data_IF_727192175562
#
_entry.id   IF_727192175562
#
_cell.length_a   1.000
_cell.length_b   1.000
_cell.length_c   1.000
_cell.angle_alpha   90.00
_cell.angle_beta   90.00
_cell.angle_gamma   90.00
#
_symmetry.space_group_name_H-M   'P 1'
#
loop_
_entity.id
_entity.type
_entity.pdbx_description
1 polymer ?
#
# COMPACT_ATOMS: atom_id res chain seq x y z
N UNK A 1 17.24 22.22 4.37
CA UNK A 1 16.87 22.55 3.25
C UNK A 1 16.65 23.97 3.05
N UNK A 2 16.18 24.91 2.39
CA UNK A 2 16.36 25.78 1.72
C UNK A 2 14.48 26.12 1.71
N UNK A 3 14.46 27.06 2.18
CA UNK A 3 12.93 27.44 2.71
C UNK A 3 12.04 27.62 1.59
N UNK A 4 12.84 28.20 0.47
CA UNK A 4 12.32 28.40 -0.96
C UNK A 4 11.82 27.40 -1.55
N UNK A 5 12.89 26.44 -1.09
CA UNK A 5 12.64 24.91 -2.32
C UNK A 5 11.18 24.53 -1.94
N UNK A 6 11.54 24.56 -0.27
CA UNK A 6 10.18 23.36 0.46
C UNK A 6 8.90 24.78 0.09
N UNK A 7 8.59 25.52 -0.49
CA UNK A 7 7.82 26.39 0.14
C UNK A 7 7.37 26.38 -1.57
N UNK A 8 8.37 26.25 -2.62
CA UNK A 8 7.73 25.76 -4.29
C UNK A 8 6.96 24.50 -4.23
N UNK A 9 7.63 23.54 -3.10
CA UNK A 9 6.87 22.31 -3.55
C UNK A 9 5.36 22.16 -2.58
N UNK A 10 4.90 23.34 -1.51
CA UNK A 10 3.63 23.11 -1.18
C UNK A 10 3.19 24.00 -2.35
N UNK A 11 3.14 24.71 -3.11
CA UNK A 11 1.98 25.36 -4.47
C UNK A 11 1.46 23.61 -5.01
N UNK A 12 2.45 22.60 -5.12
CA UNK A 12 2.16 21.86 -6.05
C UNK A 12 1.39 20.57 -5.54
N UNK A 13 1.73 20.47 -3.62
CA UNK A 13 1.28 19.25 -2.97
C UNK A 13 -0.05 20.09 -2.42
N UNK A 14 -0.28 21.45 -2.29
CA UNK A 14 -1.64 22.18 -1.96
C UNK A 14 -2.78 21.88 -3.19
N UNK A 15 -2.39 22.22 -4.34
CA UNK A 15 -3.38 21.95 -5.48
C UNK A 15 -3.58 20.48 -5.65
N UNK A 16 -2.47 19.68 -5.43
CA UNK A 16 -2.32 17.94 -5.82
C UNK A 16 -3.52 17.93 -4.61
N UNK A 17 -3.42 18.34 -3.61
CA UNK A 17 -4.28 17.91 -1.92
C UNK A 17 -5.77 17.90 -2.35
N UNK A 18 -5.92 19.83 -2.93
CA UNK A 18 -7.16 20.40 -2.79
C UNK A 18 -7.86 18.99 -3.95
N UNK A 19 -7.33 19.12 -5.47
CA UNK A 19 -7.85 18.05 -6.07
C UNK A 19 -8.52 16.39 -6.00
N UNK A 20 -7.45 16.39 -4.90
CA UNK A 20 -7.55 14.79 -4.04
C UNK A 20 -8.69 15.28 -2.89
N UNK A 21 -8.76 16.20 -2.23
CA UNK A 21 -10.12 16.15 -1.56
C UNK A 21 -11.27 16.65 -2.37
N UNK A 22 -11.42 17.16 -3.50
CA UNK A 22 -12.31 17.50 -4.60
C UNK A 22 -12.74 16.33 -5.06
N UNK A 23 -11.98 15.36 -5.60
CA UNK A 23 -12.23 13.77 -6.11
C UNK A 23 -13.03 12.90 -4.93
N UNK A 24 -13.12 13.29 -3.42
CA UNK A 24 -13.27 11.95 -2.77
C UNK A 24 -14.54 12.71 -2.17
N UNK A 25 -14.82 13.96 -2.95
CA UNK A 25 -16.21 14.93 -2.44
C UNK A 25 -17.25 14.17 -3.90
N UNK A 26 -16.06 13.92 -5.03
CA UNK A 26 -17.01 13.91 -5.64
C UNK A 26 -17.58 12.58 -5.45
N UNK A 27 -16.74 11.46 -5.73
CA UNK A 27 -16.91 9.93 -4.95
C UNK A 27 -18.12 9.82 -4.05
N UNK A 28 -18.11 10.56 -3.00
CA UNK A 28 -19.20 10.92 -1.78
C UNK A 28 -20.41 11.53 -2.26
N UNK A 29 -20.51 12.07 -3.15
CA UNK A 29 -21.95 12.47 -3.81
C UNK A 29 -22.40 11.24 -4.82
N UNK A 30 -22.01 9.94 -4.88
CA UNK A 30 -22.44 8.88 -5.21
C UNK A 30 -22.92 7.81 -4.64
N UNK A 31 -22.47 8.06 -3.40
CA UNK A 31 -23.26 7.00 -2.19
C UNK A 31 -24.43 7.50 -1.94
N UNK A 32 -25.82 6.87 -1.51
CA UNK A 32 -26.86 6.95 -1.31
C UNK A 32 -26.97 7.86 0.22
N UNK A 33 -27.57 8.82 0.09
CA UNK A 33 -27.30 10.05 1.47
C UNK A 33 -28.78 9.78 2.15
N UNK A 34 -29.63 8.81 1.66
CA UNK A 34 -30.86 8.48 2.46
C UNK A 34 -31.21 6.94 1.64
N UNK A 35 -31.27 5.77 2.46
CA UNK A 35 -31.55 4.55 2.06
C UNK A 35 -32.55 3.84 2.84
N UNK A 36 -33.33 2.66 2.53
CA UNK A 36 -33.76 2.34 3.32
C UNK A 36 -33.44 0.57 3.14
N UNK A 37 -32.68 1.06 4.60
CA UNK A 37 -32.03 -0.94 4.62
C UNK A 37 -33.15 -1.22 6.15
N UNK A 38 -33.76 -2.20 5.58
CA UNK A 38 -34.11 -3.38 6.77
C UNK A 38 -36.26 -2.64 7.20
N UNK A 39 -36.27 -2.25 5.98
CA UNK A 39 -37.59 -1.07 6.58
C UNK A 39 -37.54 0.08 7.42
N UNK A 40 -36.34 0.31 7.54
CA UNK A 40 -36.34 1.74 8.36
C UNK A 40 -35.49 2.23 7.76
N UNK A 41 -36.15 4.05 7.63
CA UNK A 41 -35.74 5.20 6.56
C UNK A 41 -33.98 5.68 7.26
N UNK A 42 -33.14 5.37 6.39
CA UNK A 42 -31.85 5.55 7.03
C UNK A 42 -31.88 6.99 6.90
N UNK A 43 -31.64 7.98 8.13
CA UNK A 43 -31.70 9.26 8.14
C UNK A 43 -30.12 9.84 7.21
N UNK A 44 -30.40 11.22 7.29
CA UNK A 44 -29.28 11.54 6.29
C UNK A 44 -27.62 11.43 7.29
N UNK A 45 -27.59 12.00 8.72
CA UNK A 45 -26.51 11.56 9.48
C UNK A 45 -26.00 10.32 9.44
N UNK A 46 -26.65 8.96 9.57
CA UNK A 46 -26.10 7.66 9.15
C UNK A 46 -25.75 7.25 7.73
N UNK A 47 -25.75 8.47 7.06
CA UNK A 47 -24.78 8.12 5.58
C UNK A 47 -23.63 8.01 5.75
N UNK A 48 -23.32 6.52 4.61
CA UNK A 48 -21.56 6.59 4.85
C UNK A 48 -20.81 7.45 4.07
N UNK A 49 -21.77 8.36 3.12
CA UNK A 49 -21.37 9.83 2.51
C UNK A 49 -20.83 11.23 3.53
N UNK A 50 -21.27 11.04 4.64
CA UNK A 50 -21.02 12.48 5.10
C UNK A 50 -19.64 12.06 5.69
N UNK A 51 -18.99 10.82 5.78
CA UNK A 51 -17.42 11.16 6.63
C UNK A 51 -16.76 11.64 5.55
N UNK A 52 -16.74 10.41 4.08
CA UNK A 52 -16.14 11.20 2.99
C UNK A 52 -16.65 12.66 2.58
N UNK A 53 -17.76 13.08 3.05
CA UNK A 53 -17.74 14.53 2.60
C UNK A 53 -17.28 15.93 3.42
N UNK A 54 -17.07 15.44 4.92
CA UNK A 54 -16.20 16.19 5.92
C UNK A 54 -14.95 16.26 5.55
N UNK A 55 -14.19 14.81 5.21
CA UNK A 55 -12.72 15.01 5.82
C UNK A 55 -12.73 15.30 4.23
N UNK A 56 -12.93 14.79 3.12
CA UNK A 56 -12.53 15.63 1.52
C UNK A 56 -12.60 16.98 1.56
N UNK A 57 -13.84 17.91 2.09
CA UNK A 57 -13.76 18.94 2.22
C UNK A 57 -13.15 19.75 3.13
N UNK A 58 -12.31 18.95 4.36
CA UNK A 58 -11.29 19.73 4.96
C UNK A 58 -9.75 19.57 4.75
N UNK A 59 -9.77 18.37 3.67
CA UNK A 59 -8.55 18.28 2.87
C UNK A 59 -8.56 19.08 1.69
N UNK A 60 -9.15 19.57 1.51
CA UNK A 60 -10.05 20.61 -0.54
C UNK A 60 -9.35 21.69 0.60
N UNK A 61 -9.98 22.71 1.46
CA UNK A 61 -9.90 23.45 2.60
C UNK A 61 -8.40 23.54 2.57
N UNK A 62 -7.70 22.86 3.74
CA UNK A 62 -6.18 22.72 3.59
C UNK A 62 -5.35 23.22 2.50
N UNK A 63 -5.90 22.30 1.41
CA UNK A 63 -5.06 22.15 0.10
C UNK A 63 -5.39 23.73 -0.92
N UNK A 64 -6.39 24.69 -0.50
CA UNK A 64 -6.31 25.88 -0.89
C UNK A 64 -5.67 26.90 -0.47
N UNK A 65 -5.69 26.73 0.72
CA UNK A 65 -5.04 27.14 2.44
C UNK A 65 -3.31 27.10 1.71
N UNK A 66 -2.82 25.72 1.88
CA UNK A 66 -1.82 26.25 1.28
C UNK A 66 -1.20 26.73 -0.49
N UNK A 67 -1.78 26.66 -1.24
CA UNK A 67 -1.94 27.33 -2.61
C UNK A 67 -2.06 28.57 -2.55
N UNK A 68 -2.85 29.36 -1.80
CA UNK A 68 -3.01 30.43 -1.68
C UNK A 68 -1.97 31.51 -0.63
N UNK A 69 -1.36 30.59 0.69
CA UNK A 69 -0.03 31.14 1.30
C UNK A 69 1.12 31.11 0.01
N UNK A 70 1.56 29.53 -0.39
CA UNK A 70 2.27 29.97 -1.10
C UNK A 70 2.22 30.72 -2.33
N UNK A 71 1.22 30.36 -3.03
CA UNK A 71 1.38 31.73 -3.93
C UNK A 71 1.63 33.55 -3.75
N UNK A 72 1.14 33.32 -2.09
CA UNK A 72 1.31 34.94 -1.95
C UNK A 72 2.86 34.99 -1.70
N UNK A 73 3.44 34.39 -1.33
CA UNK A 73 4.97 34.44 -0.43
C UNK A 73 5.63 34.08 -2.15
N UNK A 74 5.51 33.54 -3.17
CA UNK A 74 6.35 32.88 -4.03
C UNK A 74 6.73 33.92 -5.62
N UNK A 75 4.79 34.53 -5.52
CA UNK A 75 4.38 34.75 -6.81
C UNK A 75 4.60 34.34 -8.49
N UNK A 76 3.82 34.62 -9.23
CA UNK A 76 3.74 33.97 -10.72
C UNK A 76 4.63 33.56 -11.77
N UNK A 77 6.56 34.81 -10.99
CA UNK A 77 7.55 34.62 -11.39
C UNK A 77 7.79 33.05 -11.00
N UNK A 78 7.54 32.94 -9.83
CA UNK A 78 8.13 31.62 -9.36
C UNK A 78 7.41 29.92 -9.92
N UNK A 79 6.73 30.64 -10.26
CA UNK A 79 5.82 29.20 -10.88
C UNK A 79 6.41 29.14 -12.41
N UNK A 80 6.82 29.82 -13.29
CA UNK A 80 7.60 29.08 -14.17
C UNK A 80 9.08 28.74 -13.90
N UNK A 81 9.58 29.10 -12.79
CA UNK A 81 10.78 28.47 -12.31
C UNK A 81 10.22 26.96 -11.52
N UNK A 82 9.47 26.96 -11.29
CA UNK A 82 9.15 25.58 -10.45
C UNK A 82 8.52 24.16 -11.32
N UNK A 83 7.73 24.71 -12.58
CA UNK A 83 7.40 24.10 -13.85
C UNK A 83 8.84 23.90 -14.46
N UNK A 84 9.71 24.55 -14.49
CA UNK A 84 11.15 24.63 -15.13
C UNK A 84 11.62 23.54 -14.23
N UNK A 85 12.22 24.01 -13.04
CA UNK A 85 12.43 22.81 -11.77
C UNK A 85 11.54 21.48 -11.82
N UNK A 86 10.40 20.99 -12.07
CA UNK A 86 9.70 19.92 -12.56
C UNK A 86 10.20 19.15 -13.41
N UNK A 87 10.73 19.51 -14.39
CA UNK A 87 11.08 18.82 -15.58
C UNK A 87 12.53 18.37 -15.51
N UNK A 88 13.52 19.59 -14.39
CA UNK A 88 15.22 19.31 -14.28
C UNK A 88 15.32 17.80 -13.55
N UNK A 89 16.27 17.66 -14.01
CA UNK A 89 17.42 16.37 -13.39
C UNK A 89 17.01 17.11 -11.85
N UNK A 90 17.28 17.92 -11.19
CA UNK A 90 17.13 18.24 -9.92
C UNK A 90 16.13 17.56 -9.24
N UNK A 91 14.31 17.61 -9.73
CA UNK A 91 13.51 16.71 -9.24
C UNK A 91 13.56 14.94 -9.11
N UNK A 92 14.51 14.36 -10.38
CA UNK A 92 14.74 12.77 -9.98
C UNK A 92 15.92 13.21 -9.16
N UNK A 93 16.41 13.80 -8.49
CA UNK A 93 17.51 13.59 -7.62
C UNK A 93 17.01 13.66 -6.17
N UNK A 94 15.91 14.77 -5.91
CA UNK A 94 14.74 15.00 -5.06
C UNK A 94 14.14 13.76 -5.16
N UNK A 95 13.19 12.90 -5.81
CA UNK A 95 12.42 12.11 -5.86
C UNK A 95 13.29 10.48 -5.74
N UNK A 96 14.62 10.40 -5.73
CA UNK A 96 15.66 9.74 -5.35
C UNK A 96 16.41 9.82 -3.56
N UNK A 97 15.64 10.50 -3.35
CA UNK A 97 16.72 10.82 -2.05
C UNK A 97 16.15 10.06 -0.95
N UNK A 98 16.82 9.60 -0.03
CA UNK A 98 16.69 8.18 0.75
C UNK A 98 15.54 8.50 1.49
N UNK A 99 14.87 9.93 2.21
CA UNK A 99 14.00 9.99 3.02
C UNK A 99 12.46 9.39 2.21
N UNK A 100 12.62 10.29 0.25
CA UNK A 100 11.44 9.75 -0.17
C UNK A 100 11.32 8.59 -0.79
N UNK A 101 12.37 7.63 -0.51
CA UNK A 101 11.59 6.15 -1.30
C UNK A 101 11.61 5.09 0.30
N UNK A 102 12.01 5.91 1.09
CA UNK A 102 11.19 5.57 2.67
C UNK A 102 9.71 5.59 2.52
N UNK A 103 8.97 7.15 2.30
CA UNK A 103 8.10 7.61 2.47
C UNK A 103 6.73 6.24 1.12
N UNK A 104 7.97 6.15 -0.27
CA UNK A 104 7.11 5.39 -1.37
C UNK A 104 6.71 4.25 -1.31
N UNK A 105 8.04 3.74 -0.10
CA UNK A 105 8.31 2.23 0.13
C UNK A 105 7.10 2.09 1.07
N UNK A 106 6.58 2.73 1.76
CA UNK A 106 5.62 2.51 3.03
C UNK A 106 4.01 2.96 1.70
N UNK A 107 4.20 4.12 1.19
CA UNK A 107 3.06 3.90 0.40
C UNK A 107 2.54 3.07 -0.52
N UNK A 108 3.50 2.62 -1.28
CA UNK A 108 3.38 1.15 -2.24
C UNK A 108 3.10 0.37 -1.81
N UNK A 109 3.45 -0.26 -0.27
CA UNK A 109 3.32 -1.49 0.37
C UNK A 109 2.03 -1.17 0.75
N UNK A 110 1.46 -0.01 1.55
CA UNK A 110 -0.13 0.06 2.43
C UNK A 110 -0.99 -0.01 1.04
N UNK A 111 -0.60 0.84 -0.22
CA UNK A 111 -1.70 1.22 -1.26
C UNK A 111 -2.18 -0.27 -1.94
N UNK A 112 -0.76 -1.31 -2.50
CA UNK A 112 -1.00 -2.85 -3.08
C UNK A 112 -1.46 -3.58 -1.59
N UNK A 113 -1.06 -3.31 -0.04
CA UNK A 113 -1.58 -4.58 0.42
C UNK A 113 -3.30 -4.38 0.76
N UNK A 114 -3.75 -3.31 0.59
CA UNK A 114 -5.16 -3.02 1.15
C UNK A 114 -5.79 -3.07 -0.67
N UNK A 115 -5.70 -2.50 -1.09
CA UNK A 115 -6.34 -1.90 -2.41
C UNK A 115 -6.03 -3.46 -3.83
N UNK A 116 -5.13 -3.75 -3.38
CA UNK A 116 -4.53 -5.04 -4.71
C UNK A 116 -4.79 -6.27 -3.48
N UNK A 117 -3.52 -7.10 -2.54
CA UNK A 117 -3.60 -7.94 -2.12
C UNK A 117 -4.94 -8.85 -1.04
N UNK A 118 -5.08 -7.81 -0.35
CA UNK A 118 -5.98 -8.40 0.79
C UNK A 118 -7.20 -8.88 0.33
N UNK A 119 -7.78 -7.93 -0.97
CA UNK A 119 -9.26 -8.77 -1.51
C UNK A 119 -9.15 -9.88 -2.21
N UNK A 120 -7.66 -10.27 -3.16
CA UNK A 120 -7.57 -10.83 -3.86
C UNK A 120 -6.80 -11.96 -3.52
N UNK A 121 -6.05 -12.66 -2.73
CA UNK A 121 -5.46 -13.17 -2.00
C UNK A 121 -5.51 -13.58 -0.81
N UNK A 122 -5.03 -15.03 -0.27
CA UNK A 122 -5.44 -15.10 1.04
C UNK A 122 -4.60 -14.91 1.78
N UNK A 123 -5.31 -14.19 2.98
CA UNK A 123 -4.78 -13.31 4.13
C UNK A 123 -3.62 -13.60 4.74
N UNK A 124 -3.19 -14.93 5.01
CA UNK A 124 -2.14 -15.30 5.70
C UNK A 124 -1.06 -15.13 4.49
N UNK A 125 -0.99 -15.41 3.09
CA UNK A 125 0.09 -15.44 2.25
C UNK A 125 0.44 -13.49 2.00
N UNK A 126 -0.93 -12.94 2.09
CA UNK A 126 -0.71 -11.16 1.63
C UNK A 126 -0.12 -10.53 3.15
N UNK A 127 -0.48 -10.83 4.29
CA UNK A 127 0.17 -10.52 5.83
C UNK A 127 2.07 -11.16 5.25
N UNK A 128 2.25 -12.30 5.36
CA UNK A 128 3.30 -12.79 5.18
C UNK A 128 4.14 -11.73 3.72
N UNK A 129 4.06 -11.38 2.74
CA UNK A 129 4.24 -10.41 1.86
C UNK A 129 4.96 -9.06 2.60
N UNK A 130 3.84 -8.82 3.08
CA UNK A 130 3.36 -7.56 3.71
C UNK A 130 4.93 -6.99 4.66
N UNK A 131 4.92 -7.91 5.18
CA UNK A 131 5.55 -8.40 6.80
C UNK A 131 7.39 -8.76 6.03
N UNK A 132 7.45 -9.51 5.04
CA UNK A 132 8.83 -9.62 4.53
C UNK A 132 9.26 -8.22 3.74
N UNK A 133 8.76 -7.83 3.01
CA UNK A 133 9.17 -6.21 2.40
C UNK A 133 9.57 -5.99 3.27
N UNK A 134 8.39 -5.15 4.27
CA UNK A 134 8.40 -4.07 5.18
C UNK A 134 9.41 -4.29 6.11
N UNK A 135 9.73 -5.50 6.82
CA UNK A 135 10.91 -5.43 7.49
C UNK A 135 12.03 -5.36 7.05
N UNK A 136 12.60 -6.31 5.92
CA UNK A 136 13.92 -5.99 4.88
C UNK A 136 13.68 -4.98 4.65
N UNK A 137 12.97 -3.76 4.07
CA UNK A 137 13.12 -2.78 3.56
C UNK A 137 13.80 -1.99 5.39
N UNK A 138 13.15 -1.30 5.78
CA UNK A 138 13.39 -0.74 7.22
C UNK A 138 14.32 -1.13 8.07
N UNK A 139 14.41 -2.43 8.02
CA UNK A 139 15.39 -3.35 9.15
C UNK A 139 17.11 -3.60 9.09
N UNK A 140 17.30 -3.39 7.50
CA UNK A 140 18.63 -3.76 7.07
C UNK A 140 19.03 -2.11 7.20
N UNK A 141 18.54 -0.72 7.57
CA UNK A 141 18.99 0.22 7.73
C UNK A 141 20.21 1.29 6.76
N UNK A 142 20.07 0.18 5.25
CA UNK A 142 20.66 0.77 4.12
C UNK A 142 19.98 1.29 2.98
N UNK A 143 20.32 2.43 2.30
CA UNK A 143 19.73 2.85 1.07
C UNK A 143 20.05 2.42 -0.24
N UNK A 144 20.80 1.61 -0.24
CA UNK A 144 21.47 0.52 -1.44
C UNK A 144 20.35 -0.28 -1.47
N UNK A 145 20.27 -1.17 -0.65
CA UNK A 145 19.62 -2.40 -0.11
C UNK A 145 17.57 -1.58 -0.59
N UNK A 146 17.27 -1.20 0.31
CA UNK A 146 16.43 -0.27 0.39
C UNK A 146 15.92 -0.27 -1.25
N UNK A 147 16.81 0.46 -1.94
CA UNK A 147 15.99 0.82 -3.14
C UNK A 147 16.28 -0.33 -4.33
N UNK A 148 16.87 -1.33 -4.18
CA UNK A 148 17.23 -2.24 -4.57
C UNK A 148 15.87 -3.99 -4.51
N UNK A 149 15.77 -3.38 -3.28
CA UNK A 149 14.31 -3.95 -2.59
C UNK A 149 13.07 -3.44 -3.08
N UNK A 150 12.94 -1.97 -3.19
CA UNK A 150 11.97 -1.44 -3.15
C UNK A 150 11.58 -1.85 -5.03
N UNK A 151 12.31 -1.85 -5.69
CA UNK A 151 12.34 -1.88 -7.36
C UNK A 151 12.22 -3.37 -7.71
N UNK A 152 12.32 -3.79 -6.86
CA UNK A 152 12.17 -5.32 -7.16
C UNK A 152 10.68 -5.83 -6.55
N UNK A 153 10.42 -5.56 -5.40
CA UNK A 153 8.84 -5.05 -5.30
C UNK A 153 8.05 -4.54 -6.03
N UNK A 154 7.97 -3.12 -6.55
CA UNK A 154 7.42 -2.42 -7.12
C UNK A 154 7.66 -3.71 -8.71
N UNK A 155 8.10 -3.95 -9.16
CA UNK A 155 8.17 -4.85 -10.34
C UNK A 155 6.80 -5.89 -10.10
N UNK A 156 7.18 -6.74 -9.22
CA UNK A 156 6.08 -7.75 -8.76
C UNK A 156 4.74 -7.23 -8.87
N UNK A 157 4.53 -6.16 -7.61
CA UNK A 157 3.40 -5.81 -7.96
C UNK A 157 2.66 -4.99 -9.21
N UNK A 158 3.21 -4.65 -10.10
CA UNK A 158 3.23 -3.98 -11.55
C UNK A 158 2.72 -6.03 -12.40
N UNK A 159 3.33 -6.82 -12.18
CA UNK A 159 2.99 -8.36 -12.65
C UNK A 159 1.80 -8.53 -11.97
N UNK A 160 1.64 -8.66 -10.73
CA UNK A 160 0.15 -8.71 -9.95
C UNK A 160 -0.99 -8.00 -10.71
N UNK A 161 -0.51 -6.76 -10.79
CA UNK A 161 -1.59 -5.60 -11.31
C UNK A 161 -1.94 -6.54 -13.07
N UNK A 162 -1.01 -6.74 -13.71
CA UNK A 162 -1.54 -7.16 -15.12
C UNK A 162 -1.80 -8.42 -14.93
N UNK A 163 -1.79 -9.38 -13.94
CA UNK A 163 -2.37 -10.47 -13.77
C UNK A 163 -4.11 -10.62 -13.72
N UNK A 164 -4.10 -9.93 -12.74
CA UNK A 164 -5.71 -8.97 -12.34
C UNK A 164 -6.46 -8.69 -13.59
N UNK A 165 -5.60 -7.49 -14.10
CA UNK A 165 -5.97 -7.03 -14.92
C UNK A 165 -6.74 -7.51 -16.25
N UNK A 166 -5.94 -8.38 -16.59
CA UNK A 166 -5.70 -9.56 -17.82
C UNK A 166 -6.79 -10.61 -17.03
N UNK A 167 -7.45 -10.81 -16.23
CA UNK A 167 -8.40 -12.07 -15.86
C UNK A 167 -8.05 -13.31 -15.80
N UNK A 168 -6.87 -13.68 -15.61
CA UNK A 168 -6.06 -15.29 -15.58
C UNK A 168 -6.41 -15.76 -14.77
N UNK A 169 -7.18 -15.45 -13.76
CA UNK A 169 -7.47 -16.02 -12.37
C UNK A 169 -8.41 -17.26 -13.29
N UNK A 170 -9.19 -17.09 -14.06
CA UNK A 170 -10.41 -17.86 -14.29
C UNK A 170 -9.95 -19.28 -15.81
N UNK A 171 -8.80 -18.80 -16.82
CA UNK A 171 -8.52 -20.05 -17.40
C UNK A 171 -7.57 -20.86 -16.13
N UNK A 172 -6.86 -20.15 -15.58
CA UNK A 172 -5.61 -21.10 -14.79
C UNK A 172 -6.39 -22.04 -13.45
N UNK A 173 -7.64 -21.03 -13.00
CA UNK A 173 -8.59 -21.85 -11.60
C UNK A 173 -9.12 -23.44 -12.54
N UNK A 174 -8.62 -23.02 -13.58
CA UNK A 174 -9.83 -24.88 -14.33
C UNK A 174 -8.27 -25.60 -14.56
N UNK A 175 -6.89 -25.43 -14.22
CA UNK A 175 -5.89 -26.34 -13.65
C UNK A 175 -5.24 -26.20 -12.92
N UNK A 176 -5.11 -25.39 -12.12
CA UNK A 176 -4.72 -25.63 -10.54
C UNK A 176 -5.50 -24.68 -9.82
N UNK A 177 -5.42 -25.36 -8.56
CA UNK A 177 -6.39 -24.69 -7.30
C UNK A 177 -5.58 -23.18 -6.77
N UNK A 178 -6.38 -22.23 -6.19
CA UNK A 178 -5.32 -21.37 -6.43
C UNK A 178 -4.30 -21.22 -7.09
N UNK A 179 -4.52 -20.68 -8.04
CA UNK A 179 -3.35 -19.86 -8.93
C UNK A 179 -2.47 -18.67 -8.47
N UNK A 180 -3.89 -17.76 -7.84
CA UNK A 180 -3.14 -16.30 -7.07
C UNK A 180 -2.46 -16.27 -6.35
N UNK A 181 -3.00 -17.48 -5.36
CA UNK A 181 -1.98 -17.58 -3.68
C UNK A 181 -0.53 -18.54 -4.54
N UNK A 182 -0.33 -19.46 -5.29
CA UNK A 182 0.78 -19.55 -5.60
C UNK A 182 1.59 -19.01 -6.36
N UNK A 183 0.88 -17.61 -7.25
CA UNK A 183 1.96 -17.11 -7.90
C UNK A 183 2.82 -15.79 -6.88
N UNK A 184 1.58 -15.68 -5.74
CA UNK A 184 1.88 -14.76 -4.56
C UNK A 184 3.26 -15.27 -3.48
N UNK A 185 3.14 -17.10 -3.81
CA UNK A 185 4.19 -17.49 -3.06
C UNK A 185 5.46 -17.50 -3.70
N UNK A 186 5.46 -17.39 -4.80
CA UNK A 186 6.54 -17.41 -5.99
C UNK A 186 7.24 -16.12 -5.71
N UNK A 187 6.27 -15.32 -5.73
CA UNK A 187 6.94 -14.07 -5.45
C UNK A 187 7.81 -13.52 -4.12
N UNK A 188 6.98 -14.21 -2.82
CA UNK A 188 7.38 -14.10 -1.52
C UNK A 188 8.86 -14.49 -1.90
N UNK A 189 8.94 -16.17 -2.44
CA UNK A 189 10.02 -16.41 -2.48
C UNK A 189 11.32 -15.77 -3.22
N UNK A 190 11.22 -15.55 -4.35
CA UNK A 190 11.75 -14.90 -5.32
C UNK A 190 12.66 -13.35 -5.22
N UNK A 191 11.46 -12.75 -3.80
CA UNK A 191 11.75 -11.20 -3.08
C UNK A 191 13.22 -11.91 -2.09
N UNK A 192 12.73 -13.43 -1.03
CA UNK A 192 13.37 -13.33 -0.57
C UNK A 192 14.49 -14.51 -0.48
N UNK A 193 15.01 -14.63 -1.52
CA UNK A 193 15.96 -15.45 -2.39
C UNK A 193 16.82 -13.91 -2.87
N UNK A 194 16.34 -12.70 -3.33
CA UNK A 194 16.99 -11.85 -4.06
C UNK A 194 17.66 -11.02 -3.16
N UNK A 195 16.34 -10.84 -1.47
CA UNK A 195 16.95 -9.94 -0.49
C UNK A 195 18.43 -10.72 -0.12
N UNK A 196 18.75 -12.28 0.12
CA UNK A 196 19.40 -12.79 0.33
C UNK A 196 20.62 -12.72 -0.55
N UNK A 197 20.32 -12.93 -1.46
CA UNK A 197 21.76 -12.25 -2.63
C UNK A 197 22.36 -11.56 -2.29
N UNK A 198 21.70 -10.64 -2.10
CA UNK A 198 22.38 -9.35 -2.19
C UNK A 198 23.08 -9.35 -0.62
N UNK A 199 22.43 -9.33 0.75
CA UNK A 199 22.91 -9.57 2.30
C UNK A 199 24.13 -10.41 2.56
N UNK A 200 24.05 -11.70 1.71
CA UNK A 200 24.71 -12.75 2.04
C UNK A 200 26.50 -12.60 2.44
N UNK A 201 27.31 -11.24 1.96
CA UNK A 201 28.61 -11.11 2.18
C UNK A 201 28.65 -10.38 3.20
N UNK A 202 27.58 -9.73 4.45
CA UNK A 202 27.33 -9.09 5.73
C UNK A 202 26.90 -10.46 6.41
N UNK A 203 27.57 -10.75 7.46
CA UNK A 203 27.08 -11.30 8.83
C UNK A 203 26.11 -10.78 9.68
N UNK A 204 26.59 -9.44 9.83
CA UNK A 204 25.21 -9.00 10.48
C UNK A 204 24.18 -8.22 10.07
N UNK A 205 24.13 -8.58 8.51
CA UNK A 205 22.77 -8.26 7.80
C UNK A 205 22.03 -9.74 8.17
N UNK A 206 23.28 -11.07 7.69
CA UNK A 206 22.57 -12.10 7.98
C UNK A 206 21.55 -12.43 8.97
N UNK A 207 22.15 -11.66 10.11
CA UNK A 207 21.60 -12.60 11.50
C UNK A 207 20.02 -11.60 11.50
N UNK A 208 19.97 -10.23 11.09
CA UNK A 208 18.97 -9.23 10.77
C UNK A 208 17.62 -10.06 9.62
N UNK A 209 18.40 -10.56 9.03
CA UNK A 209 17.47 -11.02 7.61
C UNK A 209 17.18 -12.27 7.81
N UNK A 210 17.44 -12.99 9.25
CA UNK A 210 17.03 -14.71 9.63
C UNK A 210 15.89 -14.34 10.56
N UNK A 211 16.07 -13.17 11.03
CA UNK A 211 14.96 -12.61 12.51
C UNK A 211 14.16 -12.42 11.86
N UNK A 212 14.12 -11.01 10.57
CA UNK A 212 13.11 -10.69 10.18
C UNK A 212 12.15 -11.67 9.38
N UNK A 213 12.94 -12.71 8.95
CA UNK A 213 11.79 -14.03 7.85
C UNK A 213 11.38 -14.47 9.43
N UNK A 214 11.62 -14.81 10.42
CA UNK A 214 11.07 -15.58 11.72
C UNK A 214 9.79 -14.37 11.69
N UNK A 215 9.99 -13.79 11.93
CA UNK A 215 8.92 -12.63 12.67
C UNK A 215 7.90 -12.47 11.75
N UNK A 216 8.09 -12.18 10.09
CA UNK A 216 7.18 -11.93 9.18
C UNK A 216 6.73 -13.51 9.07
N UNK A 217 7.35 -14.55 9.03
CA UNK A 217 6.16 -15.80 8.95
C UNK A 217 5.61 -16.21 9.96
N UNK A 218 6.00 -16.19 11.36
CA UNK A 218 5.08 -16.36 12.28
C UNK A 218 4.29 -15.75 12.84
N UNK A 219 4.55 -14.03 12.80
CA UNK A 219 3.33 -12.91 13.24
C UNK A 219 2.31 -13.28 12.50
N UNK A 220 1.82 -13.35 11.32
CA UNK A 220 0.46 -13.69 10.45
C UNK A 220 0.28 -14.80 11.20
N UNK A 221 0.82 -15.86 10.76
CA UNK A 221 0.38 -17.42 11.13
C UNK A 221 -0.04 -17.44 12.78
N UNK A 222 0.48 -16.75 13.79
CA UNK A 222 -0.25 -16.79 15.00
C UNK A 222 -1.41 -16.15 15.61
N UNK A 223 -1.35 -14.20 14.77
CA UNK A 223 -2.73 -13.89 14.84
C UNK A 223 -3.28 -14.59 14.04
N UNK A 224 -3.33 -14.86 12.65
CA UNK A 224 -4.84 -15.25 12.45
C UNK A 224 -4.89 -16.15 12.41
N UNK A 225 -3.99 -17.30 13.11
CA UNK A 225 -5.16 -18.46 13.38
C UNK A 225 -6.02 -17.89 15.04
N UNK A 226 -5.25 -16.60 15.59
CA UNK A 226 -6.18 -16.75 17.02
C UNK A 226 -7.70 -16.04 16.51
N UNK A 227 -7.35 -14.77 15.13
CA UNK A 227 -8.34 -14.46 15.26
C UNK A 227 -9.68 -15.43 14.28
N UNK A 228 -9.30 -16.26 13.61
CA UNK A 228 -10.07 -17.47 12.56
C UNK A 228 -10.54 -18.74 13.55
N UNK A 229 -9.88 -19.12 14.34
CA UNK A 229 -10.05 -19.63 15.28
C UNK A 229 -10.90 -19.67 16.66
N UNK A 230 -10.32 -18.94 17.12
CA UNK A 230 -10.30 -19.00 18.92
C UNK A 230 -11.46 -17.52 18.70
N UNK A 231 -11.68 -16.67 17.95
CA UNK A 231 -12.08 -15.39 18.15
C UNK A 231 -13.61 -15.71 16.86
N UNK A 232 -13.29 -16.60 16.21
CA UNK A 232 -14.34 -16.78 14.84
C UNK A 232 -14.43 -15.57 13.95
N UNK A 233 -13.32 -14.65 13.99
CA UNK A 233 -13.22 -13.68 13.15
C UNK A 233 -13.49 -14.11 12.01
N UNK A 234 -14.39 -13.92 10.41
CA UNK A 234 -13.94 -14.17 8.99
C UNK A 234 -12.63 -13.49 8.57
N UNK A 235 -12.39 -13.79 7.30
CA UNK A 235 -11.17 -13.28 6.89
C UNK A 235 -11.20 -13.14 5.97
N UNK A 236 -10.95 -11.64 5.37
CA UNK A 236 -10.63 -10.99 4.30
C UNK A 236 -11.18 -11.73 2.85
N UNK A 237 -10.52 -12.40 2.73
CA UNK A 237 -9.85 -13.42 1.87
C UNK A 237 -9.46 -14.55 2.05
N UNK A 238 -9.89 -15.56 1.86
CA UNK A 238 -10.08 -16.92 2.19
C UNK A 238 -8.96 -17.90 1.23
N UNK A 239 -7.97 -18.55 0.88
CA UNK A 239 -7.60 -18.79 -0.20
C UNK A 239 -7.03 -20.34 0.58
N UNK A 240 -5.81 -20.66 -0.14
CA UNK A 240 -4.73 -21.88 0.40
C UNK A 240 -4.87 -22.17 1.69
N UNK A 241 -3.80 -21.27 2.18
CA UNK A 241 -3.58 -21.25 3.44
C UNK A 241 -4.42 -21.67 4.40
N UNK A 242 -5.68 -21.02 4.45
CA UNK A 242 -6.83 -20.79 5.06
C UNK A 242 -7.59 -22.62 4.70
N UNK A 243 -7.64 -22.57 3.74
CA UNK A 243 -8.23 -24.33 3.08
C UNK A 243 -7.72 -25.05 3.69
N UNK A 244 -6.30 -25.10 4.05
CA UNK A 244 -5.26 -26.21 4.64
C UNK A 244 -5.79 -26.39 5.81
N UNK A 245 -5.65 -24.99 6.98
CA UNK A 245 -5.57 -24.56 8.16
C UNK A 245 -6.99 -25.41 8.70
N UNK A 246 -8.03 -25.24 7.97
CA UNK A 246 -9.55 -25.55 8.35
C UNK A 246 -9.31 -26.74 8.08
N UNK A 247 -8.75 -27.69 7.00
CA UNK A 247 -8.97 -28.83 6.63
C UNK A 247 -8.27 -29.72 8.34
N UNK A 248 -7.18 -28.99 8.43
CA UNK A 248 -6.92 -29.32 9.90
C UNK A 248 -7.46 -29.26 10.93
N UNK A 249 -7.98 -28.39 11.01
CA UNK A 249 -8.87 -27.86 12.44
C UNK A 249 -9.86 -28.80 12.43
N UNK A 250 -10.66 -28.76 11.45
CA UNK A 250 -12.09 -29.42 11.31
C UNK A 250 -11.69 -30.73 11.19
N UNK A 251 -10.77 -31.46 11.14
CA UNK A 251 -10.76 -32.95 10.88
C UNK A 251 -10.79 -33.45 11.98
N UNK A 252 -11.99 -34.04 12.20
CA UNK A 252 -12.69 -34.64 13.90
C UNK A 252 -11.34 -35.85 13.79
N UNK A 253 -11.24 -36.36 14.21
CA UNK A 253 -10.49 -37.70 15.38
C UNK A 253 -11.47 -38.02 16.53
#
# INVERSE_FOLDING_TARGET
MDKDKLRKADIYSGAAIFLFGLWIILQAFKMPMKDSWGGVQNVWYVSPAIFPLIVGSMIMLLGALLCRTALKMVGFKAFGETVRWLLSKALLQFLNSIPNLRFYTIAVLFLSFVYLTIPRIDFFISAVLFLVVFITSFYFDDAMLLKKLFFFYLAGILVLILYFALGLNDPLGRIVPFPTDILTICFIVSYSVYAWKLIRRNPTLRKKYRNAMIVAFVSPFIVGMIFKYFLLVPMPSEGLVVAITDFFWYLEF
#
